data_IF_390026889371
#
_entry.id   IF_390026889371
#
_cell.length_a   1.000
_cell.length_b   1.000
_cell.length_c   1.000
_cell.angle_alpha   90.00
_cell.angle_beta   90.00
_cell.angle_gamma   90.00
#
_symmetry.space_group_name_H-M   'P 1'
#
loop_
_entity.id
_entity.type
_entity.pdbx_description
1 polymer ?
#
# COMPACT_ATOMS: atom_id res chain seq x y z
N UNK A 1 -27.75 8.63 -4.34
CA UNK A 1 -26.68 9.01 -3.63
C UNK A 1 -25.80 7.99 -3.91
N UNK A 2 -24.84 7.62 -4.89
CA UNK A 2 -23.57 6.86 -5.09
C UNK A 2 -23.15 8.23 -5.62
N UNK A 3 -23.46 8.70 -6.18
CA UNK A 3 -23.13 10.03 -7.69
C UNK A 3 -23.11 11.34 -7.14
N UNK A 4 -23.69 11.22 -6.17
CA UNK A 4 -23.51 12.71 -5.25
C UNK A 4 -21.70 13.26 -5.43
N UNK A 5 -21.60 14.71 -5.34
CA UNK A 5 -20.39 15.00 -5.36
C UNK A 5 -20.02 15.37 -3.67
N UNK A 6 -18.78 15.23 -3.47
CA UNK A 6 -18.40 15.10 -2.35
C UNK A 6 -18.61 16.46 -1.47
N UNK A 7 -19.29 16.92 -0.34
CA UNK A 7 -19.85 17.78 0.46
C UNK A 7 -19.19 17.88 1.90
N UNK A 8 -18.64 19.05 2.64
CA UNK A 8 -18.41 18.94 3.42
C UNK A 8 -18.84 18.25 4.77
N UNK A 9 -20.08 17.81 5.02
CA UNK A 9 -20.88 17.33 5.99
C UNK A 9 -21.25 15.34 4.84
N UNK A 10 -20.15 15.20 3.79
CA UNK A 10 -20.30 14.08 3.76
C UNK A 10 -19.26 12.84 3.95
N UNK A 11 -18.74 12.79 4.58
CA UNK A 11 -17.55 12.56 5.62
C UNK A 11 -18.08 11.03 6.23
N UNK A 12 -17.71 9.89 5.86
CA UNK A 12 -18.11 8.60 5.77
C UNK A 12 -16.80 7.84 7.20
N UNK A 13 -17.14 7.55 7.91
CA UNK A 13 -16.46 6.98 9.45
C UNK A 13 -15.97 5.30 9.26
N UNK A 14 -15.59 4.70 8.97
CA UNK A 14 -15.32 3.10 8.77
C UNK A 14 -14.67 2.81 9.90
N UNK A 15 -13.62 3.51 10.80
CA UNK A 15 -13.28 2.66 11.96
C UNK A 15 -13.26 4.11 12.58
N UNK A 16 -13.20 3.90 14.63
CA UNK A 16 -12.84 4.71 15.44
C UNK A 16 -11.70 4.06 16.27
N UNK A 17 -11.04 4.94 16.79
CA UNK A 17 -10.39 4.29 18.31
C UNK A 17 -9.94 5.60 18.87
N UNK A 18 -8.94 5.33 19.85
CA UNK A 18 -8.37 6.07 20.24
C UNK A 18 -7.04 7.04 19.94
N UNK A 19 -6.42 6.23 19.02
CA UNK A 19 -5.38 6.21 18.38
C UNK A 19 -5.25 6.56 16.75
N UNK A 20 -6.66 6.06 16.49
CA UNK A 20 -6.93 5.95 14.97
C UNK A 20 -8.28 6.56 14.28
N UNK A 21 -8.81 7.09 13.33
CA UNK A 21 -9.55 7.33 12.52
C UNK A 21 -9.62 6.75 11.27
N UNK A 22 -10.12 5.85 10.44
CA UNK A 22 -10.00 5.26 8.94
C UNK A 22 -11.22 6.31 8.66
N UNK A 23 -11.41 6.86 7.25
CA UNK A 23 -12.22 7.23 6.68
C UNK A 23 -12.63 6.76 5.22
N UNK A 24 -13.98 6.57 4.89
CA UNK A 24 -14.00 6.40 3.35
C UNK A 24 -13.70 7.52 2.64
N UNK A 25 -12.60 7.85 2.40
CA UNK A 25 -12.87 8.79 1.50
C UNK A 25 -13.29 9.11 0.19
N UNK A 26 -13.97 9.98 -0.14
CA UNK A 26 -14.86 10.34 -1.40
C UNK A 26 -14.20 10.49 -2.58
N UNK A 27 -14.21 9.69 -3.96
CA UNK A 27 -13.67 10.29 -5.61
C UNK A 27 -13.52 12.02 -5.49
N UNK A 28 -13.05 12.42 -6.06
CA UNK A 28 -12.65 13.84 -6.86
C UNK A 28 -12.53 14.85 -5.63
N UNK A 29 -11.70 14.24 -4.25
CA UNK A 29 -11.01 14.82 -2.88
C UNK A 29 -9.96 15.05 -2.69
N UNK A 30 -9.25 16.25 -2.93
CA UNK A 30 -8.44 15.83 -2.09
C UNK A 30 -7.64 15.86 -0.66
N UNK A 31 -7.14 15.37 -0.15
CA UNK A 31 -6.79 14.73 1.76
C UNK A 31 -6.60 16.00 2.33
N UNK A 32 -6.07 17.14 1.92
CA UNK A 32 -5.47 18.11 2.31
C UNK A 32 -5.09 19.35 1.27
N UNK A 33 -5.33 20.76 1.22
CA UNK A 33 -4.82 21.94 0.71
C UNK A 33 -4.34 22.98 1.36
N UNK A 34 -3.11 23.44 0.55
CA UNK A 34 -2.55 25.01 1.39
C UNK A 34 -3.72 25.69 0.71
N UNK A 35 -4.42 26.13 -0.39
CA UNK A 35 -5.07 27.05 -0.52
C UNK A 35 -6.27 27.22 0.52
N UNK A 36 -6.64 28.41 0.82
CA UNK A 36 -7.88 28.78 1.23
C UNK A 36 -8.67 29.03 1.18
N UNK A 37 -9.23 28.77 -0.04
CA UNK A 37 -10.41 28.46 -1.19
C UNK A 37 -10.63 26.87 -1.34
N UNK A 38 -9.58 25.89 -1.16
CA UNK A 38 -10.17 24.91 -1.16
C UNK A 38 -10.63 23.88 -0.12
N UNK A 39 -12.00 24.18 -0.62
CA UNK A 39 -13.26 24.45 1.44
C UNK A 39 -13.29 22.30 1.28
N UNK A 40 -13.03 21.82 0.12
CA UNK A 40 -13.69 20.37 -0.46
C UNK A 40 -12.37 19.68 -0.38
N UNK A 41 -11.71 19.21 1.28
CA UNK A 41 -11.11 18.19 1.55
C UNK A 41 -11.18 17.30 2.69
N UNK A 42 -10.69 16.04 2.57
CA UNK A 42 -10.58 15.46 4.20
C UNK A 42 -10.01 15.94 5.23
N UNK A 43 -9.52 16.55 5.16
CA UNK A 43 -8.73 17.43 6.36
C UNK A 43 -10.41 18.50 6.66
N UNK A 44 -11.07 19.13 5.80
CA UNK A 44 -11.66 20.54 5.94
C UNK A 44 -13.15 19.59 6.37
N UNK A 45 -13.46 17.78 5.95
CA UNK A 45 -14.63 17.12 6.45
C UNK A 45 -14.07 16.99 7.79
N UNK A 46 -12.84 16.26 8.23
CA UNK A 46 -12.68 15.45 9.80
C UNK A 46 -12.53 17.31 10.60
N UNK A 47 -11.98 18.23 10.47
CA UNK A 47 -12.13 19.34 11.51
C UNK A 47 -14.18 19.73 11.42
N UNK A 48 -14.90 19.94 10.65
CA UNK A 48 -16.08 20.03 10.27
C UNK A 48 -16.38 19.59 11.50
N UNK A 49 -16.82 17.81 11.33
CA UNK A 49 -17.13 16.78 11.69
C UNK A 49 -16.51 16.40 13.23
N UNK A 50 -15.30 16.77 13.13
CA UNK A 50 -14.20 16.28 14.57
C UNK A 50 -13.77 17.62 15.19
N UNK A 51 -13.38 18.63 15.56
CA UNK A 51 -13.04 19.36 15.20
C UNK A 51 -12.15 19.48 16.93
N UNK A 52 -12.39 18.36 17.47
CA UNK A 52 -12.02 17.99 19.16
C UNK A 52 -10.88 17.12 18.44
N UNK A 53 -10.92 16.64 17.24
CA UNK A 53 -9.63 15.58 16.72
C UNK A 53 -8.20 16.08 16.04
N UNK A 54 -8.63 17.76 15.61
CA UNK A 54 -7.55 18.46 15.24
C UNK A 54 -6.89 18.81 16.19
N UNK A 55 -5.54 18.08 15.78
CA UNK A 55 -3.88 18.51 16.16
C UNK A 55 -3.72 20.23 16.30
N UNK A 56 -3.38 21.07 16.87
CA UNK A 56 -2.91 22.49 16.42
C UNK A 56 -1.18 22.32 16.43
N UNK A 57 -0.71 21.42 16.67
CA UNK A 57 0.86 21.24 16.43
C UNK A 57 0.92 20.69 15.42
N UNK A 58 0.43 20.70 14.28
CA UNK A 58 0.49 19.63 13.22
C UNK A 58 0.01 21.17 12.51
N UNK A 59 0.55 21.12 10.99
CA UNK A 59 0.04 22.06 9.95
C UNK A 59 -1.12 22.09 8.97
N UNK A 60 -1.42 20.78 9.29
CA UNK A 60 -2.74 20.25 8.74
C UNK A 60 -3.51 20.20 10.03
N UNK A 61 -3.43 20.41 11.32
CA UNK A 61 -4.33 18.72 11.71
C UNK A 61 -4.65 18.19 12.35
N UNK A 62 -4.47 17.38 11.41
CA UNK A 62 -4.67 16.24 11.13
C UNK A 62 -3.10 15.04 10.91
N UNK A 63 -2.92 14.16 11.46
CA UNK A 63 -2.04 13.15 10.78
C UNK A 63 -2.29 12.03 9.80
N UNK A 64 -2.19 12.10 8.19
CA UNK A 64 -2.50 11.33 7.90
C UNK A 64 -1.80 10.31 7.56
N UNK A 65 -1.54 8.81 8.12
CA UNK A 65 -0.60 7.64 7.72
C UNK A 65 -0.41 7.59 6.17
N UNK A 66 -0.92 7.39 5.10
CA UNK A 66 -0.72 7.71 3.96
C UNK A 66 -1.64 7.98 2.91
N UNK A 67 -1.30 8.01 1.33
CA UNK A 67 -1.94 9.19 0.48
C UNK A 67 -3.02 8.24 -0.22
N UNK A 68 -4.00 8.60 -0.67
CA UNK A 68 -4.28 8.20 -2.02
C UNK A 68 -4.76 9.23 -2.94
N UNK A 69 -4.97 8.87 -4.19
CA UNK A 69 -5.23 10.06 -5.36
C UNK A 69 -5.79 11.06 -5.14
N UNK A 70 -5.67 12.38 -5.83
CA UNK A 70 -7.54 12.96 -5.62
C UNK A 70 -8.70 12.37 -6.21
N UNK A 71 -8.42 11.12 -7.63
CA UNK A 71 -9.78 10.90 -8.27
C UNK A 71 -9.89 9.29 -7.48
N UNK A 72 -9.11 8.56 -6.58
CA UNK A 72 -9.45 7.14 -5.89
C UNK A 72 -9.90 7.58 -4.27
N UNK A 73 -11.51 6.90 -4.60
CA UNK A 73 -11.87 6.75 -3.28
C UNK A 73 -11.34 5.47 -2.29
N UNK A 74 -12.16 5.26 -0.97
CA UNK A 74 -11.65 4.66 -0.34
C UNK A 74 -10.79 4.86 0.71
N UNK A 75 -10.15 3.35 1.68
CA UNK A 75 -9.94 3.40 3.20
C UNK A 75 -8.92 4.23 3.00
N UNK A 76 -8.97 5.39 4.25
CA UNK A 76 -7.94 6.38 4.47
C UNK A 76 -7.52 6.80 6.14
N UNK A 77 -6.23 5.88 6.39
CA UNK A 77 -6.14 6.17 8.01
C UNK A 77 -5.36 7.65 8.44
N UNK A 78 -6.36 7.67 9.54
CA UNK A 78 -5.34 9.17 9.99
C UNK A 78 -4.95 9.08 11.60
N UNK A 79 -3.79 8.76 11.90
CA UNK A 79 -3.70 8.90 13.66
C UNK A 79 -3.72 10.55 14.54
N UNK A 80 -4.10 9.65 15.48
CA UNK A 80 -5.30 11.00 16.07
C UNK A 80 -4.14 11.50 17.22
N UNK A 81 -2.64 10.83 17.43
CA UNK A 81 -1.80 11.31 18.31
C UNK A 81 -0.47 10.97 17.51
N UNK A 82 0.74 11.58 17.91
CA UNK A 82 2.18 11.31 17.75
C UNK A 82 2.65 10.14 17.71
N UNK A 83 2.43 9.09 18.50
CA UNK A 83 2.57 7.77 19.06
C UNK A 83 2.13 6.97 17.91
N UNK A 84 0.74 7.04 17.72
CA UNK A 84 -0.33 6.44 16.67
C UNK A 84 0.76 6.71 15.45
N UNK A 85 0.96 7.52 14.99
CA UNK A 85 1.58 8.51 13.48
C UNK A 85 2.97 7.37 13.29
N UNK A 86 3.74 7.38 14.26
CA UNK A 86 5.23 7.23 14.52
C UNK A 86 5.08 5.62 13.98
N UNK A 87 3.75 4.73 15.16
CA UNK A 87 3.93 3.73 14.73
C UNK A 87 3.02 2.75 13.11
N UNK A 88 1.91 3.74 12.80
CA UNK A 88 1.58 3.53 11.49
C UNK A 88 2.52 3.92 10.75
N UNK A 89 3.79 5.29 11.15
CA UNK A 89 4.90 5.45 9.57
C UNK A 89 5.56 4.19 9.38
N UNK A 90 6.07 3.55 10.83
CA UNK A 90 6.77 2.08 10.50
C UNK A 90 6.39 0.95 9.79
N UNK A 91 5.09 0.38 9.92
CA UNK A 91 4.65 -0.57 9.04
C UNK A 91 4.47 0.09 7.70
N UNK A 92 4.19 1.61 7.31
CA UNK A 92 4.03 1.71 6.01
C UNK A 92 5.08 1.94 5.17
N UNK A 93 6.43 2.24 6.22
CA UNK A 93 8.38 2.04 5.52
C UNK A 93 8.60 1.24 5.58
N UNK A 94 8.47 -0.16 6.35
CA UNK A 94 9.01 -1.65 6.45
C UNK A 94 7.91 -2.52 5.42
N UNK A 95 7.10 -1.98 4.98
CA UNK A 95 5.77 -2.64 3.58
C UNK A 95 5.83 -3.92 4.28
N UNK A 96 4.94 -3.38 5.46
CA UNK A 96 3.91 -4.63 6.02
C UNK A 96 2.94 -4.52 6.41
N UNK A 97 2.01 -3.58 6.18
CA UNK A 97 0.80 -3.00 5.11
C UNK A 97 0.16 -3.62 4.24
N UNK A 98 -1.20 -3.96 4.47
CA UNK A 98 -1.62 -4.77 3.07
C UNK A 98 -2.74 -4.06 2.79
N UNK A 99 -2.36 -3.82 1.53
CA UNK A 99 -3.47 -3.11 0.74
C UNK A 99 -4.60 -3.60 -0.61
N UNK A 100 -5.73 -3.29 -0.65
CA UNK A 100 -6.65 -3.96 -1.83
C UNK A 100 -7.20 -2.51 -2.59
N UNK A 101 -7.53 -3.08 -3.63
CA UNK A 101 -8.30 -1.66 -4.17
C UNK A 101 -9.40 -2.61 -5.15
N UNK A 102 -10.48 -2.22 -5.47
CA UNK A 102 -11.35 -3.12 -6.60
C UNK A 102 -11.08 -1.67 -7.83
N UNK A 103 -11.00 -2.53 -9.06
CA UNK A 103 -11.22 -1.22 -9.45
C UNK A 103 -12.24 -2.02 -10.95
N UNK A 104 -12.61 -0.93 -11.81
CA UNK A 104 -12.91 -1.74 -13.69
C UNK A 104 -12.00 -1.03 -14.49
N UNK A 105 -11.75 -1.88 -15.07
CA UNK A 105 -10.83 -1.85 -16.19
C UNK A 105 -11.17 -2.31 -17.38
N UNK A 106 -11.06 -1.27 -18.36
CA UNK A 106 -11.43 -1.31 -19.73
C UNK A 106 -10.95 -2.77 -20.58
N UNK A 107 -12.13 -3.09 -21.06
CA UNK A 107 -11.73 -4.87 -21.83
C UNK A 107 -11.96 -5.55 -20.97
N UNK A 108 -10.94 -7.22 -21.53
CA UNK A 108 -11.75 -8.26 -21.28
C UNK A 108 -9.88 -8.58 -20.47
N UNK A 109 -9.72 -8.42 -19.16
CA UNK A 109 -7.94 -9.56 -18.67
C UNK A 109 -8.64 -10.50 -19.07
N UNK A 110 -7.27 -11.44 -19.86
CA UNK A 110 -7.53 -12.77 -19.52
C UNK A 110 -7.00 -13.64 -18.65
N UNK A 111 -6.07 -13.21 -17.98
CA UNK A 111 -5.36 -13.95 -17.25
C UNK A 111 -5.76 -13.93 -15.85
N UNK A 112 -6.57 -14.77 -15.02
CA UNK A 112 -7.26 -14.35 -13.67
C UNK A 112 -6.53 -13.83 -12.57
N UNK A 113 -5.30 -14.18 -12.66
CA UNK A 113 -4.40 -13.82 -11.84
C UNK A 113 -3.22 -13.38 -12.55
N UNK A 114 -2.33 -12.11 -12.62
CA UNK A 114 -1.38 -11.58 -13.06
C UNK A 114 -0.46 -10.91 -12.25
N UNK A 115 0.62 -11.06 -11.92
CA UNK A 115 1.63 -10.43 -11.27
C UNK A 115 2.22 -9.19 -12.42
N UNK A 116 2.00 -7.76 -12.39
CA UNK A 116 2.42 -6.95 -13.03
C UNK A 116 3.73 -5.81 -12.10
N UNK A 117 4.73 -6.52 -12.79
CA UNK A 117 6.34 -5.96 -12.26
C UNK A 117 6.83 -4.93 -12.96
N UNK A 118 6.29 -4.19 -14.05
CA UNK A 118 7.02 -2.86 -14.29
C UNK A 118 7.30 -2.07 -13.64
N UNK A 119 8.93 -1.71 -13.61
CA UNK A 119 9.69 -0.43 -13.24
C UNK A 119 8.62 0.83 -13.40
N UNK A 120 8.30 1.80 -12.01
CA UNK A 120 7.68 3.16 -12.80
C UNK A 120 8.88 4.46 -12.44
N UNK A 121 8.59 4.92 -13.36
CA UNK A 121 9.75 6.54 -13.11
C UNK A 121 8.91 7.73 -13.59
N UNK A 122 9.64 9.21 -13.44
CA UNK A 122 8.95 9.79 -13.84
C UNK A 122 8.80 10.07 -15.65
N UNK A 123 7.49 10.67 -16.19
CA UNK A 123 8.04 11.03 -17.00
C UNK A 123 8.20 12.72 -17.65
N UNK A 124 9.39 12.45 -18.63
CA UNK A 124 9.68 13.67 -18.30
C UNK A 124 9.65 14.51 -19.93
N UNK A 125 8.93 13.72 -20.70
CA UNK A 125 8.58 14.29 -21.99
C UNK A 125 7.55 15.45 -22.03
N UNK A 126 7.88 16.35 -22.81
CA UNK A 126 7.25 17.74 -22.96
C UNK A 126 5.55 17.32 -23.59
N UNK A 127 4.89 18.21 -23.35
CA UNK A 127 3.41 17.58 -23.80
C UNK A 127 2.54 16.52 -23.40
N UNK A 128 3.39 15.79 -22.87
CA UNK A 128 1.92 14.50 -21.87
C UNK A 128 1.51 14.88 -20.41
N UNK A 129 0.83 14.40 -20.62
CA UNK A 129 -0.81 14.98 -19.77
C UNK A 129 0.14 13.94 -18.02
N UNK A 130 0.18 12.86 -18.62
CA UNK A 130 0.80 11.79 -17.25
C UNK A 130 2.24 12.03 -16.63
N UNK A 131 2.41 12.27 -15.26
CA UNK A 131 3.58 12.33 -14.51
C UNK A 131 4.15 11.25 -14.64
N UNK A 132 4.17 10.14 -14.10
CA UNK A 132 4.62 8.66 -14.29
C UNK A 132 4.60 7.96 -15.44
N UNK A 133 5.47 7.09 -15.88
CA UNK A 133 5.62 6.42 -17.02
C UNK A 133 6.13 4.80 -16.77
N UNK A 134 6.11 3.68 -17.41
CA UNK A 134 6.61 2.67 -17.39
C UNK A 134 8.43 2.46 -18.05
N UNK A 135 9.48 1.83 -16.98
CA UNK A 135 10.34 1.84 -18.02
C UNK A 135 10.54 1.04 -19.28
N UNK A 136 11.66 1.77 -20.44
CA UNK A 136 11.60 1.36 -21.65
C UNK A 136 10.48 2.49 -22.43
N UNK A 137 9.38 3.09 -21.86
CA UNK A 137 9.07 4.02 -22.49
C UNK A 137 9.85 5.38 -22.46
N UNK A 138 9.72 6.71 -23.63
CA UNK A 138 10.52 7.44 -23.96
C UNK A 138 10.09 8.62 -22.74
N UNK A 139 10.98 9.44 -22.89
CA UNK A 139 10.80 9.91 -21.15
C UNK A 139 10.92 9.90 -19.95
N UNK A 140 11.12 8.12 -19.44
CA UNK A 140 10.95 7.74 -18.30
C UNK A 140 12.24 7.67 -17.64
N UNK A 141 12.01 8.38 -16.72
CA UNK A 141 13.59 8.87 -15.75
C UNK A 141 13.19 8.17 -14.08
N UNK A 142 14.80 7.65 -13.61
CA UNK A 142 14.44 7.31 -12.60
C UNK A 142 13.62 6.26 -12.08
N UNK A 143 13.31 4.86 -13.14
CA UNK A 143 12.35 3.48 -12.54
C UNK A 143 12.74 2.89 -11.65
N UNK A 144 11.95 2.90 -10.39
CA UNK A 144 12.02 2.06 -9.18
C UNK A 144 11.35 1.31 -9.38
N UNK A 145 11.50 -0.47 -8.96
CA UNK A 145 10.69 -1.56 -9.00
C UNK A 145 9.59 -1.11 -8.46
N UNK A 146 8.35 -2.00 -8.91
CA UNK A 146 6.82 -1.44 -7.85
C UNK A 146 6.47 -3.19 -8.63
N UNK A 147 5.78 -3.75 -7.95
CA UNK A 147 5.12 -4.80 -8.30
C UNK A 147 3.81 -4.48 -7.71
N UNK A 148 2.58 -5.20 -8.55
CA UNK A 148 1.02 -5.03 -8.17
C UNK A 148 0.85 -6.62 -8.46
N UNK A 149 0.10 -7.39 -7.61
CA UNK A 149 -1.38 -8.72 -8.13
C UNK A 149 -2.48 -8.01 -8.10
N UNK A 150 -2.44 -8.61 -10.13
CA UNK A 150 -4.46 -8.38 -9.64
C UNK A 150 -4.94 -9.43 -10.43
N UNK A 151 -6.24 -9.49 -9.82
CA UNK A 151 -7.07 -10.62 -9.36
C UNK A 151 -8.18 -10.47 -9.96
N UNK A 152 -8.36 -10.90 -11.37
CA UNK A 152 -10.10 -10.48 -11.94
C UNK A 152 -11.00 -11.40 -10.99
N UNK A 153 -12.30 -10.74 -10.58
CA UNK A 153 -13.09 -10.75 -9.87
C UNK A 153 -14.67 -11.40 -10.92
N UNK A 154 -14.71 -10.28 -11.66
CA UNK A 154 -16.12 -10.56 -12.16
C UNK A 154 -15.83 -9.69 -13.88
N UNK A 155 -16.25 -10.57 -15.01
CA UNK A 155 -16.90 -10.03 -16.15
C UNK A 155 -17.83 -8.79 -16.41
N UNK A 156 -17.63 -8.07 -17.48
CA UNK A 156 -19.36 -7.27 -17.43
C UNK A 156 -19.06 -6.06 -18.78
N UNK A 157 -20.03 -5.61 -18.68
CA UNK A 157 -20.28 -4.19 -19.08
C UNK A 157 -20.16 -2.93 -18.61
N UNK A 158 -19.09 -1.65 -18.64
CA UNK A 158 -19.82 -0.69 -18.43
C UNK A 158 -20.27 0.28 -19.31
N UNK A 159 -21.37 1.04 -19.46
CA UNK A 159 -21.94 1.68 -20.65
C UNK A 159 -22.06 1.04 -21.51
N UNK A 160 -22.24 -0.10 -21.62
CA UNK A 160 -22.26 -1.16 -23.03
C UNK A 160 -20.96 -1.43 -23.44
N UNK A 161 -19.92 -1.15 -22.76
CA UNK A 161 -18.47 -1.58 -23.32
C UNK A 161 -18.04 -2.40 -22.50
N UNK A 162 -17.08 -3.73 -22.73
CA UNK A 162 -16.13 -4.65 -21.71
C UNK A 162 -15.30 -3.96 -20.70
N UNK A 163 -15.81 -4.22 -19.29
CA UNK A 163 -14.68 -3.84 -18.89
C UNK A 163 -14.41 -5.56 -17.90
N UNK A 164 -13.64 -5.20 -16.87
CA UNK A 164 -12.80 -6.55 -16.20
C UNK A 164 -12.93 -6.06 -14.97
N UNK A 165 -13.99 -6.25 -13.54
CA UNK A 165 -13.68 -5.98 -12.36
C UNK A 165 -12.54 -6.72 -11.99
N UNK A 166 -11.55 -6.20 -10.73
CA UNK A 166 -10.04 -6.44 -10.21
C UNK A 166 -10.21 -6.60 -8.89
N UNK A 167 -9.47 -7.34 -8.20
CA UNK A 167 -8.76 -7.15 -7.15
C UNK A 167 -7.61 -6.47 -7.38
N UNK A 168 -6.73 -5.15 -6.77
CA UNK A 168 -5.42 -5.25 -7.50
C UNK A 168 -5.01 -5.23 -5.70
N UNK A 169 -3.56 -5.33 -5.41
CA UNK A 169 -2.93 -5.57 -4.34
C UNK A 169 -1.75 -5.31 -4.57
N UNK A 170 -1.33 -3.69 -4.64
CA UNK A 170 0.58 -3.14 -4.31
C UNK A 170 0.61 -3.79 -3.47
N UNK A 171 2.34 -4.08 -3.72
CA UNK A 171 3.46 -4.84 -3.08
C UNK A 171 4.38 -3.62 -2.74
N UNK A 172 4.31 -2.83 -3.78
CA UNK A 172 4.82 -1.54 -3.31
C UNK A 172 4.25 -0.23 -3.42
N UNK A 173 4.71 1.08 -3.06
CA UNK A 173 3.91 2.49 -2.88
C UNK A 173 4.43 3.36 -4.23
N UNK A 174 4.33 2.98 -4.96
CA UNK A 174 4.13 4.24 -6.44
C UNK A 174 2.89 5.33 -6.54
N UNK A 175 3.91 6.57 -6.97
CA UNK A 175 2.84 7.52 -7.36
C UNK A 175 2.01 7.11 -8.54
N UNK A 176 0.08 6.76 -8.65
CA UNK A 176 -0.06 6.38 -9.57
C UNK A 176 0.00 4.59 -9.81
N UNK A 177 0.88 4.11 -9.30
CA UNK A 177 1.19 2.74 -9.82
C UNK A 177 0.08 1.69 -10.07
N UNK A 178 -1.31 1.11 -9.49
CA UNK A 178 -1.90 0.93 -10.58
C UNK A 178 -2.68 1.26 -11.63
N UNK A 179 -2.76 2.98 -11.63
CA UNK A 179 -3.16 3.66 -13.09
C UNK A 179 -2.34 3.29 -14.04
N UNK A 180 -0.94 3.08 -13.62
CA UNK A 180 0.01 2.94 -14.97
C UNK A 180 0.40 1.78 -15.16
N UNK A 181 0.18 0.61 -14.12
CA UNK A 181 0.19 -0.45 -14.41
C UNK A 181 -0.57 -1.02 -15.34
N UNK A 182 -2.25 -1.24 -15.10
CA UNK A 182 -3.57 -1.31 -15.71
C UNK A 182 -3.41 -1.01 -17.09
N UNK A 183 -2.86 0.56 -17.36
CA UNK A 183 -2.87 1.37 -18.78
C UNK A 183 -1.98 0.48 -19.36
N UNK A 184 -0.87 0.29 -18.61
CA UNK A 184 0.57 -0.58 -19.49
C UNK A 184 0.41 -1.78 -19.84
N UNK A 185 -0.87 -2.56 -19.55
CA UNK A 185 -1.17 -3.94 -19.91
C UNK A 185 -2.19 -3.98 -20.83
N UNK A 186 -2.60 -2.81 -21.02
CA UNK A 186 -3.35 -2.19 -22.50
C UNK A 186 -5.21 -2.21 -21.75
N UNK A 187 -5.27 -2.33 -20.45
CA UNK A 187 -6.77 -2.03 -19.64
C UNK A 187 -6.63 -1.09 -18.55
N UNK A 188 -6.82 0.19 -19.23
CA UNK A 188 -6.61 1.12 -18.13
C UNK A 188 -7.90 1.41 -17.31
N UNK A 189 -8.12 2.09 -16.00
CA UNK A 189 -9.43 1.63 -15.44
C UNK A 189 -9.71 3.03 -16.15
N UNK A 190 -11.45 2.38 -15.45
CA UNK A 190 -12.70 2.96 -16.26
C UNK A 190 -12.51 4.50 -15.49
N UNK A 191 -12.65 5.50 -16.38
CA UNK A 191 -12.79 7.24 -16.00
C UNK A 191 -11.07 7.58 -15.87
N UNK A 192 -10.40 6.74 -16.14
CA UNK A 192 -8.79 7.51 -16.06
C UNK A 192 -8.55 8.52 -16.69
N UNK A 193 -8.80 9.70 -16.86
CA UNK A 193 -8.70 10.33 -18.04
C UNK A 193 -6.95 10.69 -18.50
N UNK A 194 -6.37 10.85 -17.20
CA UNK A 194 -4.94 11.09 -17.00
C UNK A 194 -4.55 9.75 -17.90
N UNK A 195 -4.66 8.73 -17.71
CA UNK A 195 -3.83 7.66 -18.26
C UNK A 195 -4.58 6.50 -19.49
N UNK A 196 -5.69 7.34 -19.77
CA UNK A 196 -6.45 7.21 -20.93
C UNK A 196 -5.85 8.12 -22.40
N UNK A 197 -4.91 9.16 -21.93
CA UNK A 197 -4.81 10.38 -22.67
C UNK A 197 -6.06 10.95 -22.93
N UNK A 198 -7.02 11.05 -22.05
CA UNK A 198 -8.02 11.91 -22.26
C UNK A 198 -9.45 11.26 -22.98
N UNK A 199 -9.43 9.83 -23.59
CA UNK A 199 -10.07 8.85 -24.04
C UNK A 199 -11.38 8.88 -22.96
N UNK A 200 -11.00 8.74 -22.05
CA UNK A 200 -12.18 8.16 -20.83
C UNK A 200 -12.59 9.20 -20.17
N UNK A 201 -13.53 9.91 -20.23
CA UNK A 201 -13.99 11.09 -19.60
C UNK A 201 -15.32 11.20 -19.49
N UNK A 202 -16.11 10.00 -20.24
CA UNK A 202 -17.80 9.65 -19.63
C UNK A 202 -18.29 9.50 -18.33
N UNK A 203 -17.13 8.71 -17.72
CA UNK A 203 -17.68 7.96 -16.19
C UNK A 203 -17.37 9.12 -15.46
N UNK A 204 -18.48 9.02 -14.73
CA UNK A 204 -18.92 10.48 -13.53
C UNK A 204 -17.11 10.36 -12.67
N UNK A 205 -16.85 8.98 -12.62
CA UNK A 205 -15.47 9.31 -11.62
C UNK A 205 -14.83 7.98 -11.75
N UNK A 206 -13.73 7.92 -11.44
CA UNK A 206 -12.39 6.82 -11.91
C UNK A 206 -13.14 5.94 -10.91
N UNK A 207 -12.99 4.53 -11.46
CA UNK A 207 -12.98 3.42 -11.19
C UNK A 207 -12.38 2.76 -10.44
N UNK A 208 -11.58 3.54 -9.35
CA UNK A 208 -10.52 3.05 -8.39
C UNK A 208 -10.96 3.09 -7.15
N UNK A 209 -11.02 2.29 -6.02
CA UNK A 209 -11.33 1.86 -5.05
C UNK A 209 -10.28 1.91 -3.84
N UNK A 210 -10.04 2.18 -3.17
CA UNK A 210 -8.98 1.61 -1.92
C UNK A 210 -9.60 0.69 -0.80
N UNK A 211 -10.48 -0.30 -1.05
CA UNK A 211 -11.30 -1.60 -0.64
C UNK A 211 -10.66 -1.93 0.96
N UNK A 212 -9.71 -2.39 1.21
CA UNK A 212 -9.11 -3.31 1.82
C UNK A 212 -7.91 -1.99 2.73
N UNK A 213 -7.83 -2.17 3.39
CA UNK A 213 -6.44 -1.72 4.47
C UNK A 213 -6.30 -2.63 5.88
N UNK A 214 -5.02 -3.30 5.85
CA UNK A 214 -4.46 -4.05 7.04
C UNK A 214 -3.69 -3.28 7.52
N UNK A 215 -3.25 -2.64 8.25
CA UNK A 215 -1.86 -2.10 9.15
C UNK A 215 -1.60 -3.16 10.11
N UNK A 216 -0.69 -3.88 10.43
CA UNK A 216 -0.35 -4.63 11.52
C UNK A 216 0.14 -4.33 12.94
N UNK A 217 -0.91 -3.25 13.28
CA UNK A 217 -0.61 -2.61 14.73
C UNK A 217 -0.31 -3.93 16.15
N UNK A 218 0.18 -3.78 17.49
CA UNK A 218 0.25 -3.88 18.33
C UNK A 218 -0.56 -3.17 19.44
N UNK A 219 -1.38 -3.94 20.40
CA UNK A 219 -1.41 -5.52 20.38
C UNK A 219 -2.52 -6.03 19.53
N UNK A 220 -3.69 -5.15 18.83
CA UNK A 220 -4.65 -5.38 17.47
C UNK A 220 -4.27 -4.21 16.77
N UNK A 221 -4.07 -5.63 15.12
CA UNK A 221 -4.43 -4.53 13.83
C UNK A 221 -5.12 -4.00 13.58
N UNK A 222 -5.19 -2.68 13.10
CA UNK A 222 -5.72 -2.43 12.62
C UNK A 222 -6.49 -2.79 10.87
N UNK A 223 -8.07 -3.86 10.50
CA UNK A 223 -8.15 -4.11 9.63
C UNK A 223 -9.51 -3.35 9.23
N UNK A 224 -9.54 -2.94 8.28
CA UNK A 224 -10.85 -2.40 7.57
C UNK A 224 -10.62 -2.12 6.81
N UNK A 225 -12.41 -2.33 5.91
CA UNK A 225 -12.72 -2.46 4.56
C UNK A 225 -13.59 -1.39 4.25
N UNK A 226 -13.66 -0.90 3.15
CA UNK A 226 -14.60 -0.16 2.76
C UNK A 226 -15.64 -0.35 1.61
N UNK A 227 -17.03 -0.41 1.57
CA UNK A 227 -18.07 -1.11 1.08
C UNK A 227 -17.54 -1.24 -0.52
N UNK A 228 -17.98 -2.23 -1.14
CA UNK A 228 -17.63 -2.31 -3.02
C UNK A 228 -18.61 -1.21 -3.74
N UNK A 229 -18.23 -0.08 -4.04
CA UNK A 229 -18.99 0.54 -4.77
C UNK A 229 -19.28 0.33 -6.26
N UNK A 230 -18.73 -0.64 -6.56
CA UNK A 230 -18.77 -1.16 -8.29
C UNK A 230 -19.86 -2.09 -8.08
N UNK A 231 -21.25 -1.77 -7.69
CA UNK A 231 -21.87 -2.56 -7.89
C UNK A 231 -23.42 -1.83 -8.74
N UNK A 232 -23.98 -2.67 -9.25
CA UNK A 232 -25.50 -2.22 -10.42
C UNK A 232 -26.52 -1.10 -9.65
N UNK A 233 -26.38 -1.93 -8.24
CA UNK A 233 -27.51 -0.63 -7.32
C UNK A 233 -26.73 0.76 -7.08
N UNK A 234 -25.77 0.66 -7.47
CA UNK A 234 -25.09 2.19 -7.29
C UNK A 234 -24.74 2.85 -8.42
N UNK A 235 -24.42 2.01 -9.45
CA UNK A 235 -23.77 2.36 -10.81
C UNK A 235 -24.64 1.97 -11.32
N UNK A 236 -25.59 1.95 -12.13
CA UNK A 236 -26.62 0.75 -13.46
C UNK A 236 -25.75 0.87 -14.32
N UNK A 237 -24.79 1.34 -14.86
CA UNK A 237 -24.50 1.82 -15.87
C UNK A 237 -23.32 0.24 -16.09
N UNK A 238 -22.61 -0.48 -14.74
CA UNK A 238 -22.18 -1.71 -14.59
C UNK A 238 -23.18 -2.86 -14.61
N UNK A 239 -22.65 -3.42 -15.21
CA UNK A 239 -23.56 -4.92 -15.67
C UNK A 239 -22.39 -5.85 -15.63
N UNK A 240 -22.54 -6.67 -14.55
CA UNK A 240 -21.87 -8.19 -14.36
C UNK A 240 -22.40 -8.71 -15.03
N UNK A 241 -21.35 -9.82 -15.56
CA UNK A 241 -22.30 -11.06 -16.60
C UNK A 241 -21.46 -11.97 -16.06
N UNK A 242 -20.33 -12.36 -15.97
CA UNK A 242 -20.03 -13.86 -15.36
C UNK A 242 -18.79 -13.55 -14.01
N UNK A 243 -19.02 -13.86 -13.08
CA UNK A 243 -18.51 -13.44 -11.95
C UNK A 243 -17.65 -15.03 -11.74
N UNK A 244 -15.95 -14.55 -11.39
CA UNK A 244 -15.14 -16.01 -11.45
C UNK A 244 -14.92 -16.30 -9.82
N UNK A 245 -14.45 -14.94 -9.19
CA UNK A 245 -14.71 -15.29 -7.84
C UNK A 245 -15.17 -14.22 -7.36
N UNK A 246 -15.79 -14.75 -5.35
CA UNK A 246 -16.33 -13.57 -5.05
C UNK A 246 -15.00 -12.77 -4.49
N UNK A 247 -15.31 -11.18 -4.11
CA UNK A 247 -14.42 -10.64 -3.41
C UNK A 247 -14.39 -10.97 -1.85
N UNK A 248 -15.01 -11.42 -1.19
CA UNK A 248 -15.03 -11.96 -0.01
C UNK A 248 -13.81 -12.99 0.29
N UNK A 249 -13.93 -14.05 -0.84
CA UNK A 249 -13.12 -15.15 -1.02
C UNK A 249 -11.80 -14.84 -1.54
N UNK A 250 -11.40 -13.54 -1.64
CA UNK A 250 -10.13 -13.00 -2.54
C UNK A 250 -9.78 -12.11 -1.48
N UNK A 251 -10.48 -11.87 -0.63
CA UNK A 251 -9.94 -10.70 0.67
C UNK A 251 -9.23 -11.62 1.77
N UNK A 252 -9.66 -12.76 2.04
CA UNK A 252 -9.88 -14.02 3.28
C UNK A 252 -8.59 -14.60 2.80
N UNK A 253 -8.07 -15.39 1.36
CA UNK A 253 -6.98 -15.74 0.51
C UNK A 253 -5.83 -15.09 0.85
N UNK A 254 -6.38 -13.35 0.46
CA UNK A 254 -4.96 -12.44 0.84
C UNK A 254 -4.84 -12.09 1.67
N UNK A 255 -5.55 -12.06 2.91
CA UNK A 255 -4.92 -12.10 4.36
C UNK A 255 -4.58 -13.42 4.58
N UNK A 256 -5.05 -14.33 4.17
CA UNK A 256 -4.63 -16.06 5.18
C UNK A 256 -2.75 -15.65 4.33
N UNK A 257 -2.94 -15.36 2.98
CA UNK A 257 -1.33 -15.67 2.36
C UNK A 257 -0.56 -14.63 3.09
N UNK A 258 -0.53 -13.19 3.40
CA UNK A 258 0.07 -11.98 4.46
C UNK A 258 0.65 -12.79 5.62
N UNK A 259 -0.21 -13.79 6.74
CA UNK A 259 -0.43 -13.74 7.57
C UNK A 259 0.63 -15.62 7.77
N UNK A 260 0.96 -15.75 6.49
CA UNK A 260 1.81 -17.18 6.22
C UNK A 260 3.22 -16.19 6.08
N UNK A 261 3.13 -15.50 5.37
CA UNK A 261 4.48 -14.66 4.96
C UNK A 261 5.22 -13.87 5.85
N UNK A 262 5.00 -13.36 6.35
CA UNK A 262 4.64 -12.72 7.92
C UNK A 262 5.40 -13.79 8.77
N UNK A 263 4.88 -14.96 9.28
CA UNK A 263 5.18 -16.37 10.00
C UNK A 263 6.69 -16.67 8.98
N UNK A 264 6.62 -16.93 7.99
CA UNK A 264 7.85 -16.92 7.78
C UNK A 264 9.04 -16.23 7.45
N UNK A 265 8.95 -14.72 7.39
CA UNK A 265 9.68 -13.65 8.13
C UNK A 265 10.27 -13.68 9.42
N UNK A 266 9.19 -14.12 9.82
CA UNK A 266 9.93 -14.19 11.74
C UNK A 266 10.65 -15.46 11.94
N UNK A 267 9.98 -16.45 11.07
CA UNK A 267 11.42 -17.62 11.13
C UNK A 267 12.57 -17.41 10.56
N UNK A 268 12.74 -16.75 9.44
CA UNK A 268 13.90 -16.80 8.73
C UNK A 268 14.25 -15.58 9.58
N UNK A 269 14.31 -14.37 10.20
CA UNK A 269 14.59 -13.16 11.14
C UNK A 269 15.03 -14.59 12.52
N UNK A 270 14.43 -15.04 12.74
CA UNK A 270 15.04 -15.94 14.37
C UNK A 270 16.44 -17.14 13.79
N UNK A 271 16.20 -17.46 12.60
CA UNK A 271 17.31 -18.42 12.19
C UNK A 271 18.51 -17.45 12.17
N UNK A 272 18.30 -16.26 11.62
CA UNK A 272 19.64 -15.69 10.83
C UNK A 272 20.18 -15.25 12.50
N UNK A 273 19.53 -14.53 13.47
CA UNK A 273 20.06 -14.56 14.75
C UNK A 273 20.32 -15.25 15.29
N UNK A 274 19.98 -16.49 14.93
CA UNK A 274 20.20 -17.68 16.14
C UNK A 274 21.74 -18.48 15.43
N UNK A 275 21.69 -17.82 14.20
CA UNK A 275 23.01 -18.05 13.26
C UNK A 275 24.36 -17.12 13.72
N UNK A 276 23.68 -15.70 14.10
CA UNK A 276 24.48 -15.06 14.30
C UNK A 276 25.03 -15.12 15.83
N UNK A 277 24.61 -15.71 16.46
CA UNK A 277 24.64 -16.14 18.15
C UNK A 277 25.62 -17.19 17.99
N UNK A 278 25.87 -18.19 17.20
CA UNK A 278 26.43 -19.32 17.18
C UNK A 278 27.97 -18.90 16.80
N UNK A 279 28.01 -18.02 15.30
CA UNK A 279 28.92 -17.84 15.12
C UNK A 279 29.67 -16.42 15.59
N UNK A 280 29.28 -16.10 16.89
CA UNK A 280 30.04 -14.93 17.68
C UNK A 280 30.52 -16.11 19.26
N UNK A 281 29.55 -17.26 19.41
CA UNK A 281 30.21 -18.24 20.53
C UNK A 281 31.43 -19.12 20.20
N UNK A 282 31.51 -19.04 18.52
CA UNK A 282 32.39 -20.05 18.12
C UNK A 282 33.71 -19.23 17.83
N UNK A 283 33.75 -17.93 17.71
CA UNK A 283 34.91 -17.11 17.56
C UNK A 283 35.51 -16.61 19.08
N UNK A 284 34.60 -16.62 20.36
CA UNK A 284 34.73 -16.17 20.87
C UNK A 284 35.69 -17.58 22.10
N UNK A 285 34.71 -18.77 22.01
CA UNK A 285 35.81 -19.88 22.04
C UNK A 285 37.59 -20.22 21.43
N UNK A 286 37.43 -20.04 20.24
CA UNK A 286 38.76 -20.02 18.90
C UNK A 286 39.21 -19.10 19.90
N UNK A 287 38.90 -18.07 19.92
CA UNK A 287 39.73 -17.04 21.16
C UNK A 287 40.78 -17.37 22.35
N UNK A 288 39.46 -18.10 22.97
CA UNK A 288 40.07 -18.44 24.48
C UNK A 288 40.77 -19.48 24.38
N UNK A 289 41.33 -20.18 23.13
CA UNK A 289 41.37 -21.69 23.30
C UNK A 289 42.85 -21.05 22.52
N UNK A 290 43.08 -19.88 21.70
CA UNK A 290 44.67 -19.12 21.16
C UNK A 290 45.10 -18.64 22.10
N UNK A 291 44.63 -17.53 23.32
CA UNK A 291 45.09 -16.90 24.20
C UNK A 291 45.82 -18.20 25.18
N UNK A 292 44.68 -19.75 25.93
CA UNK A 292 45.49 -20.63 26.74
C UNK A 292 46.76 -21.48 25.98
N UNK A 293 46.36 -21.35 24.55
CA UNK A 293 48.03 -22.04 23.92
C UNK A 293 48.70 -21.63 23.62
N UNK A 294 48.64 -20.26 23.92
CA UNK A 294 49.87 -19.24 24.19
C UNK A 294 50.51 -18.80 25.97
N UNK A 295 49.76 -19.00 26.34
CA UNK A 295 49.91 -18.70 28.01
C UNK A 295 50.71 -20.09 28.04
N UNK A 296 50.24 -21.37 27.85
CA UNK A 296 50.87 -22.52 27.82
C UNK A 296 52.50 -22.50 28.00
N UNK A 297 52.11 -22.18 25.95
CA UNK A 297 53.88 -22.04 25.63
C UNK A 297 54.49 -20.93 26.45
N UNK A 298 54.21 -19.59 26.74
CA UNK A 298 55.34 -18.76 27.72
C UNK A 298 55.57 -19.37 28.61
N UNK A 299 54.56 -20.21 29.32
CA UNK A 299 55.53 -21.13 30.80
C UNK A 299 56.43 -22.31 30.20
N UNK A 300 55.62 -22.89 29.38
CA UNK A 300 57.00 -24.10 29.15
C UNK A 300 58.25 -23.34 28.37
N UNK A 301 58.52 -22.43 28.10
CA UNK A 301 59.75 -21.49 27.83
C UNK A 301 60.26 -21.25 29.21
N UNK A 302 59.17 -20.33 29.87
CA UNK A 302 59.67 -20.23 31.43
C UNK A 302 60.53 -20.98 31.82
N UNK A 303 59.77 -22.95 32.13
CA UNK A 303 59.80 -23.76 32.69
C UNK A 303 61.67 -24.34 32.11
N UNK A 304 62.00 -24.21 30.94
CA UNK A 304 62.84 -23.98 30.23
C UNK A 304 63.84 -23.16 30.33
N UNK A 305 63.97 -22.16 30.78
CA UNK A 305 64.90 -21.43 31.17
C UNK A 305 65.02 -21.78 32.72
N UNK A 306 64.14 -22.69 33.21
CA UNK A 306 64.23 -22.71 34.74
C UNK A 306 65.18 -24.19 34.86
N UNK A 307 64.98 -25.34 34.43
CA UNK A 307 65.60 -26.03 33.98
C UNK A 307 66.82 -26.37 33.57
N UNK A 308 67.41 -25.67 33.29
CA UNK A 308 68.67 -25.69 32.35
C UNK A 308 69.89 -25.02 33.56
N UNK A 309 70.73 -26.61 33.94
CA UNK A 309 72.04 -26.33 34.78
C UNK A 309 72.81 -25.37 33.89
#
# INVERSE_FOLDING_TARGET
>A
MATEPASLESLRVLYQSDDYIVVDKHWDIRIDSKMWYEKHTVQAQLRHRFPQLADPSTYYGFRFCHQLDFSTSGALCVALNKAAAGWAYRCFKDRTVTKAYLALLRGSVEDETRTLDFSIGKNSSEGKTHMMCIEGTEGCENPKPCQTELMVLEYGLYDGDPVTKVLLQPLTGRTHQLRVHCSAIGHPIVGDFTYSLGADNAPYRMMLHAHLLHIPLEPQPLLVSAGDPFLPTYDPKWLPQRSLRTLAATVEALLKQRVEEDRKLKEEERERARKKEERKKGSKEQRTKEESEEQRRQCQEWLSEWAGD
#
